data_IF_060934166166
#
_entry.id   IF_060934166166
#
_cell.length_a   1.000
_cell.length_b   1.000
_cell.length_c   1.000
_cell.angle_alpha   90.00
_cell.angle_beta   90.00
_cell.angle_gamma   90.00
#
_symmetry.space_group_name_H-M   'P 1'
#
loop_
_entity.id
_entity.type
_entity.pdbx_description
1 polymer ?
#
# COMPACT_ATOMS: atom_id res chain seq x y z
N UNK A 1 -28.99 13.50 4.38
CA UNK A 1 -28.70 14.74 3.24
C UNK A 1 -26.99 14.90 2.69
N UNK A 2 -26.75 14.50 1.96
CA UNK A 2 -25.61 15.07 1.57
C UNK A 2 -25.05 16.13 1.71
N UNK A 3 -23.41 16.64 2.86
CA UNK A 3 -23.55 18.27 2.57
C UNK A 3 -23.13 18.83 1.93
N UNK A 4 -22.72 18.28 0.82
CA UNK A 4 -21.47 18.95 -0.06
C UNK A 4 -22.22 18.95 -1.27
N UNK A 5 -22.71 19.82 -2.41
CA UNK A 5 -22.74 19.69 -3.96
C UNK A 5 -22.22 19.05 -4.65
N UNK A 6 -22.93 18.22 -5.95
CA UNK A 6 -21.90 17.86 -6.70
C UNK A 6 -20.97 18.18 -7.52
N UNK A 7 -20.68 19.89 -7.42
CA UNK A 7 -19.41 21.09 -7.75
C UNK A 7 -18.57 20.33 -6.64
N UNK A 8 -18.96 20.74 -5.83
CA UNK A 8 -17.81 20.64 -4.35
C UNK A 8 -17.36 19.19 -4.53
N UNK A 9 -18.04 18.17 -4.93
CA UNK A 9 -17.62 16.76 -4.67
C UNK A 9 -16.87 16.36 -6.08
N UNK A 10 -17.22 17.30 -6.96
CA UNK A 10 -16.34 17.19 -8.35
C UNK A 10 -15.04 18.02 -8.19
N UNK A 11 -14.77 18.92 -7.30
CA UNK A 11 -13.68 19.48 -7.20
C UNK A 11 -12.76 19.04 -6.22
N UNK A 12 -13.49 18.43 -4.70
CA UNK A 12 -12.39 17.52 -3.92
C UNK A 12 -11.86 16.09 -4.67
N UNK A 13 -12.83 15.62 -5.48
CA UNK A 13 -12.25 14.10 -6.68
C UNK A 13 -10.90 14.76 -7.41
N UNK A 14 -11.23 15.57 -8.13
CA UNK A 14 -10.28 16.37 -8.69
C UNK A 14 -9.04 16.86 -7.88
N UNK A 15 -9.10 16.90 -6.97
CA UNK A 15 -7.80 16.97 -5.65
C UNK A 15 -7.40 16.12 -5.40
N UNK A 16 -7.67 14.65 -5.79
CA UNK A 16 -7.29 13.18 -4.88
C UNK A 16 -6.18 12.72 -5.86
N UNK A 17 -4.80 12.87 -5.24
CA UNK A 17 -3.47 12.22 -5.51
C UNK A 17 -3.73 10.93 -6.57
N UNK A 18 -3.29 10.32 -7.44
CA UNK A 18 -3.39 8.53 -7.47
C UNK A 18 -1.62 7.95 -7.17
N UNK A 19 -0.97 9.41 -6.64
CA UNK A 19 0.50 9.15 -6.12
C UNK A 19 1.14 10.27 -5.84
N UNK A 20 2.22 9.66 -4.83
CA UNK A 20 2.70 10.56 -3.82
C UNK A 20 1.79 11.48 -3.02
N UNK A 21 1.06 10.51 -2.19
CA UNK A 21 -0.07 10.61 -1.38
C UNK A 21 0.53 10.69 -0.02
N UNK A 22 0.40 11.78 0.76
CA UNK A 22 1.01 11.32 2.17
C UNK A 22 1.43 10.28 3.02
N UNK A 23 0.41 9.26 2.72
CA UNK A 23 0.46 8.13 3.14
C UNK A 23 2.39 7.43 2.58
N UNK A 24 2.20 7.34 1.35
CA UNK A 24 3.48 6.80 0.42
C UNK A 24 4.90 8.23 0.83
N UNK A 25 4.31 8.98 1.01
CA UNK A 25 5.52 9.95 1.48
C UNK A 25 6.43 9.87 2.32
N UNK A 26 5.38 9.07 3.84
CA UNK A 26 5.85 8.83 5.24
C UNK A 26 6.65 7.86 5.24
N UNK A 27 6.15 6.46 4.25
CA UNK A 27 6.90 5.51 4.22
C UNK A 27 8.44 5.67 3.59
N UNK A 28 8.51 6.30 2.35
CA UNK A 28 9.66 6.77 1.83
C UNK A 28 10.29 7.58 2.76
N UNK A 29 10.29 8.56 3.62
CA UNK A 29 10.62 9.10 4.13
C UNK A 29 11.32 8.25 4.92
N UNK A 30 10.67 7.35 6.11
CA UNK A 30 11.05 6.15 7.07
C UNK A 30 12.19 5.57 6.42
N UNK A 31 12.18 5.27 5.31
CA UNK A 31 12.80 4.01 4.86
C UNK A 31 14.23 4.72 4.60
N UNK A 32 13.70 6.28 3.84
CA UNK A 32 15.46 6.96 3.79
C UNK A 32 16.27 6.92 5.10
N UNK A 33 15.37 7.27 5.67
CA UNK A 33 16.09 7.94 7.38
C UNK A 33 16.99 6.50 8.00
N UNK A 34 16.32 5.26 7.58
CA UNK A 34 16.85 4.02 8.14
C UNK A 34 17.81 3.92 7.13
N UNK A 35 18.25 4.29 6.21
CA UNK A 35 19.31 4.03 5.24
C UNK A 35 18.86 3.42 3.64
N UNK A 36 17.38 3.03 3.79
CA UNK A 36 17.16 1.75 2.78
C UNK A 36 16.87 3.06 1.39
N UNK A 37 17.51 2.52 0.50
CA UNK A 37 17.42 3.27 -1.17
C UNK A 37 16.36 2.19 -1.83
N UNK A 38 15.92 2.76 -2.85
CA UNK A 38 14.57 2.40 -3.02
C UNK A 38 14.11 3.11 -4.66
N UNK A 39 13.24 2.66 -5.32
CA UNK A 39 12.60 3.37 -6.44
C UNK A 39 10.60 3.48 -6.63
N UNK A 40 10.31 4.11 -6.99
CA UNK A 40 8.96 4.57 -7.08
C UNK A 40 8.26 4.51 -8.10
N UNK A 41 7.10 3.87 -8.34
CA UNK A 41 6.63 4.00 -9.76
C UNK A 41 7.43 2.83 -10.56
N UNK A 42 7.50 1.93 -10.19
CA UNK A 42 8.49 1.16 -11.32
C UNK A 42 7.83 0.82 -12.56
N UNK A 43 7.78 1.13 -13.37
CA UNK A 43 7.05 0.48 -14.53
C UNK A 43 7.78 -0.99 -15.13
N UNK A 44 8.76 -1.79 -14.42
CA UNK A 44 8.86 -2.72 -14.45
C UNK A 44 8.11 -3.87 -14.27
N UNK A 45 7.19 -3.80 -13.13
CA UNK A 45 6.44 -4.44 -12.08
C UNK A 45 4.88 -4.17 -12.57
N UNK A 46 3.79 -5.07 -13.08
CA UNK A 46 2.32 -5.15 -13.39
C UNK A 46 1.61 -4.08 -12.28
N UNK A 47 1.07 -3.28 -12.49
CA UNK A 47 0.57 -1.95 -11.79
C UNK A 47 1.54 -0.74 -10.91
N UNK A 48 2.46 -1.27 -11.06
CA UNK A 48 4.10 -0.20 -10.86
C UNK A 48 3.39 -0.08 -8.91
N UNK A 49 3.97 -0.59 -8.30
CA UNK A 49 4.36 -0.70 -6.66
C UNK A 49 4.42 0.39 -6.60
N UNK A 50 4.18 1.04 -4.80
CA UNK A 50 4.58 2.84 -4.73
C UNK A 50 6.34 2.23 -4.46
N UNK A 51 6.69 1.37 -3.94
CA UNK A 51 7.78 1.29 -3.52
C UNK A 51 8.62 0.50 -3.83
N UNK A 52 9.63 0.21 -4.92
CA UNK A 52 10.61 -0.94 -4.88
C UNK A 52 11.64 -0.88 -3.92
N UNK A 53 11.97 -1.91 -2.75
CA UNK A 53 13.43 -2.24 -2.62
C UNK A 53 14.42 -3.02 -2.86
N UNK A 54 14.70 -3.26 -3.53
CA UNK A 54 15.71 -4.34 -4.34
C UNK A 54 16.66 -5.16 -3.17
N UNK A 55 17.20 -4.24 -2.56
CA UNK A 55 18.32 -4.73 -1.49
C UNK A 55 17.60 -6.60 -1.10
N UNK A 56 15.96 -6.30 -0.25
CA UNK A 56 15.49 -6.91 0.57
C UNK A 56 14.54 -7.75 -0.61
N UNK A 57 14.76 -7.29 -2.02
CA UNK A 57 13.64 -8.32 -3.00
C UNK A 57 11.98 -7.74 -2.54
N UNK A 58 11.64 -6.77 -2.42
CA UNK A 58 10.39 -6.05 -1.65
C UNK A 58 9.86 -5.35 -2.15
N UNK A 59 8.65 -5.27 -2.37
CA UNK A 59 7.81 -4.18 -2.94
C UNK A 59 6.57 -4.13 -2.06
N UNK A 60 6.50 -2.66 -1.77
CA UNK A 60 5.62 -2.31 -0.51
C UNK A 60 4.24 -1.14 -1.62
N UNK A 61 3.37 -1.73 -1.42
CA UNK A 61 2.03 -1.21 -1.82
C UNK A 61 1.13 -0.65 -0.64
N UNK A 62 1.06 0.83 -0.76
CA UNK A 62 0.20 1.71 0.01
C UNK A 62 -1.09 2.18 -0.23
N UNK A 63 -1.37 1.43 0.43
CA UNK A 63 -3.13 1.53 0.34
C UNK A 63 -4.51 2.34 0.83
N UNK A 64 -4.87 3.30 0.36
CA UNK A 64 -5.88 4.12 0.99
C UNK A 64 -7.04 2.93 1.65
N UNK A 65 -7.36 3.57 2.58
CA UNK A 65 -8.76 2.19 3.25
C UNK A 65 -9.81 2.31 2.61
N UNK A 66 -10.19 3.62 1.79
CA UNK A 66 -11.78 3.56 1.12
C UNK A 66 -11.51 2.70 -0.14
N UNK A 67 -10.42 3.48 -0.83
CA UNK A 67 -10.30 2.93 -2.43
C UNK A 67 -10.05 1.60 -2.82
N UNK A 68 -9.34 0.73 -1.93
CA UNK A 68 -9.25 -0.53 -1.84
C UNK A 68 -9.99 -1.62 -0.91
N UNK A 69 -11.28 -0.81 -0.44
CA UNK A 69 -12.48 -1.47 0.45
C UNK A 69 -11.74 -2.73 1.26
N UNK A 70 -10.58 -1.78 2.52
CA UNK A 70 -10.02 -2.19 3.55
C UNK A 70 -11.59 -2.23 4.95
N UNK A 71 -11.85 -3.13 5.02
CA UNK A 71 -13.00 -3.28 6.25
C UNK A 71 -12.72 -2.69 7.83
N UNK A 72 -12.00 -1.58 7.50
CA UNK A 72 -11.62 -0.79 8.87
C UNK A 72 -12.96 0.29 8.92
N UNK A 73 -12.63 1.23 10.18
CA UNK A 73 -13.56 2.16 10.00
C UNK A 73 -13.18 3.81 9.02
N UNK A 74 -12.38 3.75 8.66
CA UNK A 74 -11.91 4.70 7.85
C UNK A 74 -12.23 4.18 5.91
N UNK A 75 -12.54 3.36 5.98
CA UNK A 75 -13.22 2.56 4.64
C UNK A 75 -14.83 2.87 5.15
N UNK A 76 -15.62 4.47 4.94
CA UNK A 76 -16.86 4.22 4.97
C UNK A 76 -17.70 4.18 3.75
N UNK A 77 -18.85 3.49 3.95
CA UNK A 77 -19.69 3.68 2.67
C UNK A 77 -20.18 4.90 2.29
N UNK A 78 -20.58 5.23 0.85
CA UNK A 78 -21.21 6.36 0.45
C UNK A 78 -22.02 6.10 0.83
N UNK A 79 -23.34 7.09 0.77
CA UNK A 79 -24.72 7.38 0.59
C UNK A 79 -25.21 7.66 -0.49
N UNK A 80 -24.53 8.00 -1.51
CA UNK A 80 -25.13 7.94 -2.93
C UNK A 80 -23.97 7.48 -4.04
N UNK A 81 -24.76 6.81 -5.24
CA UNK A 81 -24.14 6.17 -5.96
C UNK A 81 -23.37 4.83 -5.83
N UNK A 82 -24.47 4.18 -4.67
CA UNK A 82 -23.67 2.76 -4.29
C UNK A 82 -23.33 2.21 -5.15
N UNK A 83 -24.26 1.44 -6.33
CA UNK A 83 -24.01 0.63 -7.28
C UNK A 83 -22.18 1.15 -7.99
N UNK A 84 -22.50 2.30 -8.36
CA UNK A 84 -20.89 2.77 -9.21
C UNK A 84 -19.63 2.88 -8.15
N UNK A 85 -19.85 2.88 -6.93
CA UNK A 85 -18.39 2.23 -5.74
C UNK A 85 -18.70 1.06 -5.91
N UNK A 86 -19.48 0.22 -5.67
CA UNK A 86 -19.17 -1.23 -5.62
C UNK A 86 -18.43 -1.82 -6.99
N UNK A 87 -18.88 -1.47 -8.11
CA UNK A 87 -18.10 -1.76 -9.17
C UNK A 87 -16.42 -1.62 -9.63
N UNK A 88 -16.25 -0.19 -9.18
CA UNK A 88 -15.28 0.29 -8.67
C UNK A 88 -14.42 -0.29 -7.64
N UNK A 89 -14.89 -0.17 -6.64
CA UNK A 89 -14.22 -1.11 -5.29
C UNK A 89 -13.58 -2.48 -6.25
N UNK A 90 -14.38 -3.41 -6.13
CA UNK A 90 -14.21 -4.61 -7.19
C UNK A 90 -13.71 -4.88 -8.34
N UNK A 91 -13.20 -4.16 -8.82
CA UNK A 91 -11.76 -4.35 -10.03
C UNK A 91 -10.54 -3.46 -9.14
N UNK A 92 -10.69 -2.43 -8.32
CA UNK A 92 -9.66 -2.38 -7.70
C UNK A 92 -9.28 -3.46 -6.81
N UNK A 93 -9.89 -4.01 -6.24
CA UNK A 93 -9.75 -5.45 -5.63
C UNK A 93 -9.36 -6.37 -6.75
N UNK A 94 -9.48 -6.58 -7.66
CA UNK A 94 -9.22 -7.77 -8.45
C UNK A 94 -7.87 -7.39 -9.33
N UNK A 95 -7.80 -5.83 -9.15
CA UNK A 95 -6.13 -5.68 -9.78
C UNK A 95 -5.41 -5.75 -8.64
N UNK A 96 -5.50 -5.47 -7.46
CA UNK A 96 -4.29 -5.83 -6.80
C UNK A 96 -4.46 -6.90 -6.25
N UNK A 97 -4.86 -8.05 -6.41
CA UNK A 97 -4.64 -9.38 -6.39
C UNK A 97 -3.82 -10.01 -7.73
N UNK A 98 -4.47 -9.00 -8.62
CA UNK A 98 -3.39 -9.88 -9.86
C UNK A 98 -2.09 -9.73 -9.61
N UNK A 99 -2.04 -8.36 -9.17
CA UNK A 99 -0.41 -7.42 -9.33
C UNK A 99 0.10 -8.14 -8.58
N UNK A 100 -0.41 -8.48 -6.79
CA UNK A 100 0.17 -9.36 -5.90
C UNK A 100 0.84 -10.29 -6.45
N UNK A 101 -0.21 -11.31 -7.38
CA UNK A 101 0.19 -12.65 -7.85
C UNK A 101 1.29 -12.34 -8.45
N UNK A 102 1.26 -12.03 -9.72
CA UNK A 102 2.31 -11.13 -10.31
C UNK A 102 3.47 -11.44 -9.91
N UNK A 103 3.59 -10.34 -8.77
CA UNK A 103 4.76 -10.17 -8.00
C UNK A 103 5.30 -10.93 -7.33
N UNK A 104 4.59 -11.81 -6.68
CA UNK A 104 4.91 -13.27 -5.87
C UNK A 104 5.54 -14.32 -6.98
N UNK A 105 4.83 -14.85 -7.54
CA UNK A 105 5.42 -15.49 -9.18
C UNK A 105 7.01 -15.37 -9.49
N UNK A 106 6.88 -13.87 -9.34
CA UNK A 106 8.76 -13.39 -9.60
C UNK A 106 9.54 -13.60 -8.43
N UNK A 107 9.28 -13.71 -7.52
CA UNK A 107 9.85 -14.14 -5.83
C UNK A 107 10.23 -13.40 -5.06
N UNK A 108 9.29 -11.78 -5.35
CA UNK A 108 9.16 -10.76 -4.65
C UNK A 108 8.35 -10.35 -3.38
N UNK A 109 8.75 -10.66 -2.24
CA UNK A 109 8.34 -10.08 -0.93
C UNK A 109 7.18 -9.37 -1.32
N UNK A 110 6.32 -9.35 -0.37
CA UNK A 110 5.10 -7.88 -0.94
C UNK A 110 5.20 -7.23 0.85
N UNK A 111 5.24 -6.15 1.05
CA UNK A 111 4.57 -5.39 2.24
C UNK A 111 3.42 -4.59 1.58
N UNK A 112 2.06 -5.05 1.72
CA UNK A 112 0.95 -4.04 1.96
C UNK A 112 0.70 -3.06 3.34
N UNK A 113 0.80 -1.94 3.21
CA UNK A 113 0.18 -0.85 4.09
C UNK A 113 -0.75 -0.19 3.93
N UNK A 114 -1.77 -0.09 4.95
CA UNK A 114 -2.96 0.52 4.92
C UNK A 114 -3.02 1.82 5.64
N UNK A 115 -3.62 2.87 4.74
CA UNK A 115 -3.88 4.13 5.35
C UNK A 115 -3.91 4.35 6.97
N UNK A 116 -5.00 3.54 7.34
CA UNK A 116 -5.16 3.75 8.88
C UNK A 116 -4.41 2.93 9.87
N UNK A 117 -3.13 2.01 9.18
CA UNK A 117 -2.00 1.96 9.91
C UNK A 117 -1.10 3.52 9.80
N UNK A 118 -1.19 3.98 9.30
CA UNK A 118 0.16 5.23 9.34
C UNK A 118 -0.59 6.53 10.00
N UNK A 119 -1.91 6.10 10.89
CA UNK A 119 -2.56 7.26 11.48
C UNK A 119 -1.72 7.51 12.66
N UNK A 120 -1.92 8.94 13.74
CA UNK A 120 -0.88 9.40 14.54
C UNK A 120 -0.79 8.15 15.51
N UNK A 121 -1.47 7.44 15.91
CA UNK A 121 -1.04 6.16 17.26
C UNK A 121 -0.36 5.26 16.62
N UNK A 122 -0.44 4.88 15.27
CA UNK A 122 -0.29 3.71 15.28
C UNK A 122 1.03 3.68 13.93
N UNK A 123 1.34 4.33 13.75
CA UNK A 123 2.43 5.56 12.57
C UNK A 123 3.92 4.58 12.79
N UNK A 124 4.45 4.96 13.75
CA UNK A 124 5.37 4.57 14.31
C UNK A 124 5.85 3.27 14.35
N UNK A 125 4.59 2.71 15.47
CA UNK A 125 5.07 0.99 15.33
C UNK A 125 5.16 0.16 13.59
N UNK A 126 3.78 0.48 13.02
CA UNK A 126 3.98 0.07 11.76
C UNK A 126 4.99 0.60 10.72
N UNK A 127 5.71 1.99 11.04
CA UNK A 127 6.87 2.28 10.26
C UNK A 127 8.29 1.25 10.66
N UNK A 128 8.09 1.10 11.96
CA UNK A 128 9.60 -0.08 12.79
C UNK A 128 9.41 -1.42 12.34
N UNK A 129 7.51 -2.13 11.74
CA UNK A 129 7.79 -3.36 11.39
C UNK A 129 8.22 -3.04 10.04
N UNK A 130 7.79 -2.32 8.87
CA UNK A 130 7.83 -2.42 7.65
C UNK A 130 9.80 -2.75 7.65
N UNK A 131 10.93 -1.45 8.26
CA UNK A 131 12.42 -1.55 8.83
C UNK A 131 12.55 -2.99 9.14
N UNK A 132 12.04 -3.15 10.14
CA UNK A 132 12.49 -4.57 10.82
C UNK A 132 12.29 -5.83 9.21
N UNK A 133 11.08 -5.50 9.09
CA UNK A 133 10.78 -6.83 7.90
C UNK A 133 11.74 -6.73 6.84
N UNK A 134 12.01 -5.30 6.27
CA UNK A 134 12.89 -5.54 5.52
C UNK A 134 14.51 -5.89 5.67
N UNK A 135 14.78 -5.67 7.08
CA UNK A 135 16.31 -5.89 7.68
C UNK A 135 16.49 -7.53 7.32
N UNK A 136 15.67 -8.30 7.85
CA UNK A 136 15.24 -9.49 8.10
C UNK A 136 15.48 -10.53 6.46
N UNK A 137 14.54 -9.50 5.73
CA UNK A 137 14.34 -10.37 4.35
C UNK A 137 15.72 -10.19 3.79
N UNK A 138 16.31 -9.14 3.92
CA UNK A 138 18.08 -8.41 3.41
C UNK A 138 19.28 -9.39 3.63
N UNK A 139 18.60 -9.59 4.91
CA UNK A 139 19.74 -10.97 5.65
C UNK A 139 19.38 -12.23 4.95
N UNK A 140 18.19 -12.45 4.65
CA UNK A 140 17.96 -14.17 4.06
C UNK A 140 18.34 -13.88 2.63
N UNK A 141 18.56 -12.78 1.93
CA UNK A 141 18.34 -12.24 0.29
C UNK A 141 20.37 -12.75 0.38
N UNK A 142 20.85 -12.33 1.61
CA UNK A 142 22.26 -12.24 1.26
C UNK A 142 22.61 -13.33 1.53
N UNK A 143 22.10 -14.37 2.25
CA UNK A 143 23.04 -15.44 3.11
C UNK A 143 22.53 -16.64 1.73
N UNK A 144 21.90 -16.79 0.70
CA UNK A 144 21.55 -17.21 -0.56
C UNK A 144 20.50 -18.50 -0.02
N UNK A 145 19.62 -18.41 1.19
CA UNK A 145 19.09 -18.66 1.70
C UNK A 145 17.82 -19.51 0.95
N UNK A 146 17.63 -20.68 0.30
CA UNK A 146 16.35 -20.63 -1.01
C UNK A 146 15.10 -21.04 -0.82
N UNK A 147 14.44 -19.85 -1.04
CA UNK A 147 12.99 -19.37 -0.48
C UNK A 147 12.33 -20.47 -1.58
N UNK A 148 11.26 -21.30 -0.67
CA UNK A 148 10.36 -22.07 -0.88
C UNK A 148 9.17 -20.84 -1.69
N UNK A 149 8.74 -19.71 -1.19
CA UNK A 149 7.90 -18.57 -0.95
C UNK A 149 8.16 -17.69 -0.43
N UNK A 150 7.72 -16.03 -1.40
CA UNK A 150 7.93 -15.12 -1.03
C UNK A 150 7.55 -14.74 0.07
N UNK A 151 7.91 -13.90 1.04
CA UNK A 151 6.89 -13.41 2.37
C UNK A 151 6.00 -12.62 2.24
N UNK A 152 5.06 -12.62 2.60
CA UNK A 152 4.11 -11.15 2.88
C UNK A 152 3.71 -10.90 3.84
N UNK A 153 3.64 -9.60 4.22
CA UNK A 153 3.24 -8.75 5.36
C UNK A 153 2.20 -7.70 5.33
N UNK A 154 1.08 -7.35 5.67
CA UNK A 154 -0.14 -7.06 5.26
C UNK A 154 -0.23 -5.98 6.88
N UNK A 155 0.13 -4.64 7.14
CA UNK A 155 -0.30 -3.99 8.43
C UNK A 155 -1.63 -3.05 8.11
N UNK A 156 -2.67 -3.86 8.62
CA UNK A 156 -3.67 -3.34 8.79
C UNK A 156 -3.53 -2.46 10.29
N UNK A 157 -4.35 -1.00 10.63
CA UNK A 157 -5.06 -0.68 12.35
C UNK A 157 -5.00 -2.14 12.83
N UNK A 158 -4.55 -2.57 13.76
CA UNK A 158 -4.68 -3.41 15.14
C UNK A 158 -5.74 -3.09 15.55
N UNK A 159 -6.54 -3.85 15.63
CA UNK A 159 -7.85 -3.58 16.88
C UNK A 159 -7.73 -2.90 17.77
#
# INVERSE_FOLDING_TARGET
MDRITPEQRSRIMSRIKGKDTKPEILVRQRLFAAGWRFRICDKRFLGHPDIVVTRARTLIDVRGCFWHRHGCTDATMPKSNIAFWMEKWSKNVRRDHRNEASWQKEGWNLIVVWGCALGKQMRERTLLRICAALDAWAEEAATGARRRRPHRLELPRQP
#
